data_IF_137113009612
#
_entry.id   IF_137113009612
#
_cell.length_a   1.000
_cell.length_b   1.000
_cell.length_c   1.000
_cell.angle_alpha   90.00
_cell.angle_beta   90.00
_cell.angle_gamma   90.00
#
_symmetry.space_group_name_H-M   'P 1'
#
loop_
_entity.id
_entity.type
_entity.pdbx_description
1 polymer ?
#
# COMPACT_ATOMS: atom_id res chain seq x y z
N UNK A 1 10.75 -14.83 -9.68
CA UNK A 1 10.71 -12.81 -9.29
C UNK A 1 10.87 -13.10 -8.05
N UNK A 2 11.92 -12.43 -7.44
CA UNK A 2 12.47 -12.51 -5.94
C UNK A 2 10.67 -12.85 -5.18
N UNK A 3 9.68 -11.62 -5.02
CA UNK A 3 8.51 -11.45 -4.76
C UNK A 3 7.51 -12.20 -4.91
N UNK A 4 7.57 -13.07 -5.87
CA UNK A 4 6.54 -14.27 -5.85
C UNK A 4 7.65 -15.71 -6.10
N UNK A 5 8.51 -15.50 -6.19
CA UNK A 5 9.10 -17.08 -5.76
C UNK A 5 9.33 -17.22 -4.29
N UNK A 6 9.22 -16.13 -3.20
CA UNK A 6 9.57 -16.13 -1.91
C UNK A 6 8.42 -15.88 -1.27
N UNK A 7 7.09 -15.80 -1.96
CA UNK A 7 5.81 -15.33 -1.83
C UNK A 7 6.09 -14.13 -0.74
N UNK A 8 6.24 -13.26 -0.69
CA UNK A 8 6.91 -11.82 0.17
C UNK A 8 5.49 -11.49 0.43
N UNK A 9 4.41 -11.07 -0.38
CA UNK A 9 2.84 -10.92 -0.15
C UNK A 9 2.03 -11.63 -0.39
N UNK A 10 1.22 -12.29 0.84
CA UNK A 10 -0.17 -12.58 0.29
C UNK A 10 -1.23 -12.44 1.18
N UNK A 11 -1.98 -12.69 -0.17
CA UNK A 11 -3.67 -12.58 0.30
C UNK A 11 -4.66 -12.97 0.83
N UNK A 12 -5.25 -13.28 1.86
CA UNK A 12 -6.20 -14.33 2.33
C UNK A 12 -7.65 -13.74 2.83
N UNK A 13 -8.89 -14.20 2.09
CA UNK A 13 -8.95 -14.99 1.16
C UNK A 13 -8.88 -14.21 -0.38
N UNK A 14 -8.04 -15.24 -1.13
CA UNK A 14 -7.90 -14.98 -2.84
C UNK A 14 -8.92 -14.61 -3.55
N UNK A 15 -10.20 -15.61 -3.31
CA UNK A 15 -11.05 -15.13 -3.91
C UNK A 15 -12.60 -14.97 -2.75
N UNK A 16 -13.90 -14.78 -3.30
CA UNK A 16 -15.14 -14.95 -2.58
C UNK A 16 -16.16 -14.70 -3.55
N UNK A 17 -17.60 -14.83 -2.64
CA UNK A 17 -18.57 -14.38 -2.89
C UNK A 17 -19.31 -13.32 -2.07
N UNK A 18 -19.81 -12.26 -2.66
CA UNK A 18 -20.45 -11.18 -2.01
C UNK A 18 -21.97 -10.88 -2.28
N UNK A 19 -22.87 -11.07 -1.22
CA UNK A 19 -23.86 -11.04 -2.30
C UNK A 19 -24.67 -9.14 -1.67
N UNK A 20 -25.42 -8.01 -2.23
CA UNK A 20 -25.41 -7.12 -2.48
C UNK A 20 -25.41 -7.03 -0.74
N UNK A 21 -25.09 -5.75 -0.16
CA UNK A 21 -24.86 -5.21 0.81
C UNK A 21 -24.26 -6.06 2.22
N UNK A 22 -23.51 -7.17 1.58
CA UNK A 22 -21.93 -7.68 2.21
C UNK A 22 -20.93 -7.26 1.89
N UNK A 23 -19.98 -7.37 3.23
CA UNK A 23 -18.72 -6.91 3.19
C UNK A 23 -17.63 -7.87 3.57
N UNK A 24 -16.48 -8.22 3.32
CA UNK A 24 -15.67 -9.01 3.96
C UNK A 24 -14.41 -8.52 3.84
N UNK A 25 -13.89 -8.80 5.46
CA UNK A 25 -12.30 -8.39 5.24
C UNK A 25 -11.42 -9.24 4.44
N UNK A 26 -10.19 -8.73 4.07
CA UNK A 26 -9.34 -9.24 2.87
C UNK A 26 -8.21 -8.79 3.90
N UNK A 27 -7.38 -10.74 4.04
CA UNK A 27 -5.98 -10.02 4.78
C UNK A 27 -4.72 -9.52 3.87
N UNK A 28 -4.27 -8.90 3.79
CA UNK A 28 -2.59 -8.78 3.13
C UNK A 28 -1.61 -8.53 3.85
N UNK A 29 -0.51 -9.31 3.77
CA UNK A 29 -0.02 -9.35 4.40
C UNK A 29 1.83 -9.44 3.69
N UNK A 30 2.59 -8.98 4.40
CA UNK A 30 4.25 -9.10 3.66
C UNK A 30 4.97 -9.43 4.55
N UNK A 31 5.81 -10.24 3.94
CA UNK A 31 7.34 -10.92 4.78
C UNK A 31 8.45 -9.97 4.91
N UNK A 32 8.95 -9.25 5.85
CA UNK A 32 9.97 -8.55 5.91
C UNK A 32 11.64 -9.41 5.98
N UNK A 33 11.69 -10.01 5.37
CA UNK A 33 12.93 -10.86 4.81
C UNK A 33 13.94 -10.52 4.40
N UNK A 34 13.45 -9.46 3.11
CA UNK A 34 14.78 -8.94 2.40
C UNK A 34 14.88 -7.56 2.65
N UNK A 35 16.10 -6.88 2.84
CA UNK A 35 15.89 -5.58 2.94
C UNK A 35 15.88 -5.11 1.13
N UNK A 36 15.06 -4.11 1.28
CA UNK A 36 14.77 -2.86 0.21
C UNK A 36 13.49 -2.68 0.10
N UNK A 37 12.54 -2.28 -1.61
CA UNK A 37 11.47 -2.53 -1.55
C UNK A 37 10.64 -3.30 -2.77
N UNK A 38 9.92 -3.72 -1.90
CA UNK A 38 9.32 -4.77 -3.24
C UNK A 38 7.88 -4.09 -3.66
N UNK A 39 7.85 -4.18 -4.95
CA UNK A 39 6.40 -3.07 -5.30
C UNK A 39 6.02 -4.95 -6.41
N UNK A 40 4.44 -5.16 -6.03
CA UNK A 40 3.55 -6.00 -6.68
C UNK A 40 2.49 -5.03 -7.02
N UNK A 41 2.21 -5.04 -8.39
CA UNK A 41 1.13 -4.44 -9.09
C UNK A 41 0.26 -6.32 -9.01
N UNK A 42 -1.33 -6.10 -8.26
CA UNK A 42 -2.23 -6.99 -8.04
C UNK A 42 -3.40 -6.29 -8.54
N UNK A 43 -4.03 -7.34 -8.96
CA UNK A 43 -5.43 -7.29 -9.53
C UNK A 43 -6.87 -8.24 -9.03
N UNK A 44 -7.81 -6.66 -7.99
CA UNK A 44 -8.97 -7.40 -7.78
C UNK A 44 -9.91 -7.29 -9.16
N UNK A 45 -9.72 -8.23 -8.92
CA UNK A 45 -11.46 -8.62 -9.80
C UNK A 45 -12.82 -8.68 -9.58
N UNK A 46 -13.78 -7.76 -9.79
CA UNK A 46 -15.16 -8.46 -10.02
C UNK A 46 -15.66 -8.99 -11.06
N UNK A 47 -16.15 -10.14 -10.90
CA UNK A 47 -16.87 -11.06 -11.98
C UNK A 47 -17.45 -10.05 -12.59
N UNK A 48 -17.61 -9.81 -14.41
CA UNK A 48 -18.47 -9.36 -14.77
C UNK A 48 -18.43 -8.04 -15.14
N UNK A 49 -17.52 -7.48 -13.66
CA UNK A 49 -17.49 -5.67 -13.46
C UNK A 49 -16.11 -5.09 -13.82
N UNK A 50 -15.43 -4.25 -13.06
CA UNK A 50 -14.22 -3.36 -12.76
C UNK A 50 -12.95 -4.05 -13.02
N UNK A 51 -12.44 -4.21 -13.19
CA UNK A 51 -10.82 -4.31 -12.63
C UNK A 51 -10.37 -3.56 -11.83
N UNK A 52 -9.92 -3.73 -10.73
CA UNK A 52 -9.16 -1.98 -10.00
C UNK A 52 -7.85 -2.66 -9.53
N UNK A 53 -6.86 -2.25 -10.12
CA UNK A 53 -4.94 -1.90 -10.26
C UNK A 53 -4.84 -2.07 -8.14
N UNK A 54 -4.24 -2.58 -7.90
CA UNK A 54 -4.12 -2.05 -6.51
C UNK A 54 -2.30 -2.82 -6.47
N UNK A 55 -1.52 -1.50 -5.97
CA UNK A 55 -0.35 -1.46 -5.94
C UNK A 55 0.64 -2.03 -4.57
N UNK A 56 0.92 -3.37 -4.47
CA UNK A 56 1.55 -3.57 -2.99
C UNK A 56 3.31 -3.15 -3.16
N UNK A 57 2.76 -2.37 -1.71
CA UNK A 57 4.74 -2.08 -1.81
C UNK A 57 5.12 -2.35 -0.65
N UNK A 58 6.30 -3.09 -0.46
CA UNK A 58 6.48 -3.38 1.06
C UNK A 58 8.30 -2.69 0.90
N UNK A 59 8.54 -2.49 2.11
CA UNK A 59 10.18 -1.99 2.17
C UNK A 59 10.13 -2.26 3.44
N UNK A 60 11.88 -2.94 3.69
CA UNK A 60 12.14 -3.50 4.30
C UNK A 60 13.76 -3.02 4.47
N UNK A 61 13.72 -2.33 5.86
CA UNK A 61 15.38 -1.56 6.29
C UNK A 61 16.44 -2.76 6.85
N UNK A 62 17.51 -2.54 7.10
CA UNK A 62 18.21 -3.00 7.75
C UNK A 62 18.00 -3.04 9.47
N UNK A 63 18.36 -4.26 10.03
CA UNK A 63 17.86 -4.29 11.48
C UNK A 63 18.58 -3.10 12.30
N UNK A 64 18.13 -2.33 13.04
CA UNK A 64 18.54 -1.25 13.93
C UNK A 64 18.76 -0.09 12.55
N UNK A 65 18.47 0.15 11.54
CA UNK A 65 18.37 1.35 10.95
C UNK A 65 17.20 2.46 11.00
N UNK A 66 17.96 3.23 11.50
CA UNK A 66 16.76 4.37 11.67
C UNK A 66 16.57 4.80 10.16
N UNK A 67 15.25 5.10 10.33
CA UNK A 67 14.55 5.28 9.13
C UNK A 67 13.15 5.79 9.21
N UNK A 68 13.00 6.75 8.65
CA UNK A 68 11.41 7.64 8.75
C UNK A 68 11.13 7.87 7.40
N UNK A 69 9.49 6.69 7.45
CA UNK A 69 8.44 6.90 5.92
C UNK A 69 8.22 8.31 6.04
N UNK A 70 8.01 8.74 4.31
CA UNK A 70 7.17 10.13 4.09
C UNK A 70 6.14 9.31 2.68
N UNK A 71 5.09 9.11 3.21
CA UNK A 71 3.78 8.87 1.90
C UNK A 71 3.62 9.41 0.97
N UNK A 72 4.30 10.75 1.20
CA UNK A 72 4.07 11.64 -0.27
C UNK A 72 5.66 12.58 -0.22
N UNK A 73 6.43 12.48 -1.50
CA UNK A 73 7.49 13.64 -1.64
C UNK A 73 7.36 14.79 -1.85
N UNK A 74 6.22 15.25 -2.00
CA UNK A 74 5.82 16.36 -2.69
C UNK A 74 4.73 16.70 -1.88
N UNK A 75 4.43 17.95 -1.67
CA UNK A 75 3.50 18.99 -0.75
C UNK A 75 3.35 19.68 -1.33
N UNK A 76 1.80 19.73 -1.46
CA UNK A 76 1.39 21.11 -1.82
C UNK A 76 0.63 21.86 -0.56
N UNK A 77 1.17 23.10 -0.41
CA UNK A 77 0.39 23.84 0.71
C UNK A 77 -0.95 24.93 0.77
N UNK A 78 -1.19 25.15 1.09
CA UNK A 78 -2.60 26.30 0.93
C UNK A 78 -1.93 27.24 0.98
N UNK A 79 -2.26 28.76 -0.07
CA UNK A 79 -1.31 29.46 -0.23
C UNK A 79 -1.54 30.48 1.57
N UNK A 80 -0.78 31.30 2.11
CA UNK A 80 -0.56 31.87 3.20
C UNK A 80 -0.12 33.12 3.31
N UNK A 81 -0.88 34.69 3.54
CA UNK A 81 -0.49 36.16 3.50
C UNK A 81 1.05 35.95 4.41
N UNK A 82 1.72 36.76 3.93
CA UNK A 82 3.12 37.24 4.38
C UNK A 82 3.10 37.88 5.68
N UNK A 83 3.19 37.31 6.72
CA UNK A 83 3.62 38.11 8.12
C UNK A 83 2.65 37.38 8.74
N UNK A 84 1.31 36.49 8.38
CA UNK A 84 0.69 35.92 9.08
C UNK A 84 1.58 34.61 10.00
N UNK A 85 1.02 34.29 11.31
CA UNK A 85 1.45 33.37 12.40
C UNK A 85 0.68 31.91 12.03
N UNK A 86 -0.15 31.94 11.41
CA UNK A 86 -1.23 31.00 11.33
C UNK A 86 -0.63 29.86 10.17
N UNK A 87 -0.46 28.65 10.42
CA UNK A 87 0.45 28.13 9.56
C UNK A 87 -0.86 27.35 8.24
N UNK A 88 0.15 26.73 7.14
CA UNK A 88 -0.88 26.23 5.99
C UNK A 88 -1.43 25.49 6.45
N UNK A 89 -2.92 25.08 6.42
CA UNK A 89 -3.92 23.89 6.85
C UNK A 89 -3.29 22.97 5.19
#
# INVERSE_FOLDING_TARGET
MRIQDNKLFTVNPKSGLLRPGQQQTVQLSYRHDFVGTDRLPVLLKVSHGREILLNFIGVTVEKEQRYVHFTATKHQFTPVAIGSSSPPK
#
